data_IF_519826782932
#
_entry.id   IF_519826782932
#
_cell.length_a   1.000
_cell.length_b   1.000
_cell.length_c   1.000
_cell.angle_alpha   90.00
_cell.angle_beta   90.00
_cell.angle_gamma   90.00
#
_symmetry.space_group_name_H-M   'P 1'
#
loop_
_entity.id
_entity.type
_entity.pdbx_description
1 polymer ?
#
# COMPACT_ATOMS: atom_id res chain seq x y z
N UNK A 1 20.72 -14.44 20.26
CA UNK A 1 19.12 -15.22 19.76
C UNK A 1 19.50 -15.14 18.62
N UNK A 2 18.94 -16.20 17.89
CA UNK A 2 18.91 -16.87 16.35
C UNK A 2 18.41 -15.82 15.32
N UNK A 3 18.84 -15.61 14.11
CA UNK A 3 18.13 -14.50 13.31
C UNK A 3 16.66 -15.33 12.78
N UNK A 4 15.90 -16.35 12.95
CA UNK A 4 14.62 -16.83 12.72
C UNK A 4 13.57 -16.18 13.95
N UNK A 5 14.38 -16.74 14.96
CA UNK A 5 13.32 -16.36 16.15
C UNK A 5 13.20 -14.93 16.08
N UNK A 6 14.35 -13.96 15.90
CA UNK A 6 14.63 -12.60 16.14
C UNK A 6 13.24 -12.44 15.48
N UNK A 7 13.34 -12.19 13.83
CA UNK A 7 12.20 -12.09 12.81
C UNK A 7 11.28 -12.64 13.03
N UNK A 8 10.62 -13.82 13.87
CA UNK A 8 9.18 -14.08 14.29
C UNK A 8 8.82 -13.23 15.32
N UNK A 9 9.62 -12.84 16.22
CA UNK A 9 9.15 -12.35 17.75
C UNK A 9 8.75 -11.09 17.55
N UNK A 10 10.08 -10.37 16.52
CA UNK A 10 9.61 -8.63 16.29
C UNK A 10 8.18 -8.56 15.41
N UNK A 11 7.93 -9.57 14.69
CA UNK A 11 6.72 -10.02 13.55
C UNK A 11 5.57 -10.50 14.37
N UNK A 12 5.96 -10.50 15.59
CA UNK A 12 5.14 -10.91 16.72
C UNK A 12 4.25 -12.42 16.55
N UNK A 13 4.66 -13.28 15.62
CA UNK A 13 3.80 -14.52 15.46
C UNK A 13 4.25 -15.80 16.66
N UNK A 14 3.26 -16.68 16.93
CA UNK A 14 3.77 -17.50 17.72
C UNK A 14 4.09 -18.14 16.84
N UNK A 15 5.54 -19.59 17.26
CA UNK A 15 6.03 -21.02 16.49
C UNK A 15 4.67 -21.50 15.48
N UNK A 16 3.49 -22.04 16.18
CA UNK A 16 2.17 -22.39 15.89
C UNK A 16 1.70 -21.53 14.86
N UNK A 17 1.51 -20.25 15.07
CA UNK A 17 0.83 -19.54 13.78
C UNK A 17 2.14 -19.67 12.92
N UNK A 18 3.45 -19.39 12.79
CA UNK A 18 4.08 -19.76 11.34
C UNK A 18 4.16 -21.40 10.94
N UNK A 19 4.37 -22.09 11.90
CA UNK A 19 4.25 -23.47 11.54
C UNK A 19 2.67 -24.31 10.92
N UNK A 20 1.88 -23.53 11.22
CA UNK A 20 0.36 -23.66 10.27
C UNK A 20 0.36 -23.07 9.67
N UNK A 21 1.19 -21.73 8.84
CA UNK A 21 1.39 -20.83 7.83
C UNK A 21 1.90 -21.97 7.26
N UNK A 22 3.54 -22.37 7.16
CA UNK A 22 4.18 -22.76 6.45
C UNK A 22 3.73 -24.13 5.98
N UNK A 23 3.63 -24.86 6.79
CA UNK A 23 3.10 -26.22 6.99
C UNK A 23 4.03 -27.43 7.68
N UNK A 24 5.12 -26.20 7.71
CA UNK A 24 6.45 -26.92 8.96
C UNK A 24 5.67 -27.17 10.44
N UNK A 25 6.32 -28.49 10.54
CA UNK A 25 6.18 -29.19 11.43
C UNK A 25 6.66 -27.78 12.44
N UNK A 26 5.97 -28.22 14.03
CA UNK A 26 6.52 -27.51 14.61
C UNK A 26 7.73 -27.28 15.56
N UNK A 27 8.28 -29.25 15.52
CA UNK A 27 9.30 -29.46 16.01
C UNK A 27 10.52 -28.98 14.84
N UNK A 28 10.38 -29.14 13.59
CA UNK A 28 11.51 -28.48 12.37
C UNK A 28 11.72 -27.00 12.61
N UNK A 29 10.39 -26.37 12.75
CA UNK A 29 10.53 -24.72 12.72
C UNK A 29 11.13 -24.33 14.58
N UNK A 30 11.09 -24.93 15.33
CA UNK A 30 12.11 -24.64 16.88
C UNK A 30 13.18 -25.86 16.30
N UNK A 31 13.39 -26.36 15.46
CA UNK A 31 14.82 -26.76 15.56
C UNK A 31 15.66 -25.65 14.45
N UNK A 32 15.16 -24.98 13.52
CA UNK A 32 15.93 -24.54 12.48
C UNK A 32 15.56 -22.94 13.44
N UNK A 33 14.77 -22.33 14.75
CA UNK A 33 15.29 -21.33 15.45
C UNK A 33 16.59 -21.46 16.22
N UNK A 34 17.11 -22.70 16.61
CA UNK A 34 18.24 -23.18 17.21
C UNK A 34 19.18 -22.85 16.66
N UNK A 35 19.46 -23.64 15.54
CA UNK A 35 20.46 -23.78 15.15
C UNK A 35 20.47 -23.15 13.53
N UNK A 36 19.90 -22.16 13.16
CA UNK A 36 19.46 -21.26 11.56
C UNK A 36 19.57 -22.23 10.71
N UNK A 37 20.03 -23.10 10.22
CA UNK A 37 19.48 -24.52 9.65
C UNK A 37 17.94 -24.74 8.56
N UNK A 38 17.94 -24.37 7.69
CA UNK A 38 16.89 -24.19 6.73
C UNK A 38 17.68 -24.90 5.23
N UNK A 39 16.77 -25.85 4.86
CA UNK A 39 16.97 -25.78 3.19
C UNK A 39 16.54 -24.71 2.36
N UNK A 40 16.63 -24.83 1.05
CA UNK A 40 16.18 -23.54 0.40
C UNK A 40 14.76 -23.37 -0.28
N UNK A 41 13.85 -24.69 0.02
CA UNK A 41 12.70 -24.31 0.03
C UNK A 41 11.86 -23.92 1.64
N UNK A 42 12.64 -24.07 2.47
CA UNK A 42 11.70 -24.06 3.98
C UNK A 42 12.73 -22.38 3.98
N UNK A 43 13.57 -22.05 3.71
CA UNK A 43 13.66 -20.61 3.64
C UNK A 43 12.98 -19.90 2.95
N UNK A 44 12.58 -20.24 1.74
CA UNK A 44 11.86 -19.64 0.79
C UNK A 44 10.67 -19.09 1.16
N UNK A 45 9.72 -20.51 1.85
CA UNK A 45 8.39 -20.39 2.38
C UNK A 45 8.63 -19.37 3.76
N UNK A 46 9.63 -19.61 4.35
CA UNK A 46 9.49 -18.46 5.74
C UNK A 46 9.76 -17.20 5.13
N UNK A 47 10.44 -16.89 4.22
CA UNK A 47 10.66 -15.50 3.51
C UNK A 47 8.90 -15.14 2.97
N UNK A 48 8.47 -15.85 2.53
CA UNK A 48 7.01 -16.11 2.23
C UNK A 48 6.17 -15.29 3.47
N UNK A 49 6.35 -16.21 4.50
CA UNK A 49 5.69 -15.99 5.25
C UNK A 49 5.99 -14.36 6.37
N UNK A 50 7.48 -14.63 6.33
CA UNK A 50 8.01 -13.16 6.59
C UNK A 50 7.95 -12.17 6.35
N UNK A 51 7.64 -11.76 4.80
CA UNK A 51 8.29 -10.57 4.25
C UNK A 51 8.98 -10.11 4.06
N UNK A 52 10.38 -11.46 4.36
CA UNK A 52 11.68 -11.25 4.03
C UNK A 52 12.27 -12.11 3.44
N UNK A 53 13.69 -11.47 2.57
CA UNK A 53 14.56 -12.40 2.22
C UNK A 53 15.49 -13.46 3.43
N UNK A 54 14.97 -14.58 3.82
CA UNK A 54 15.87 -15.45 4.95
C UNK A 54 16.74 -15.71 4.52
N UNK A 55 17.23 -16.02 3.38
CA UNK A 55 18.78 -16.61 2.94
C UNK A 55 19.49 -15.21 3.06
N UNK A 56 19.37 -13.90 2.88
CA UNK A 56 20.30 -12.78 3.10
C UNK A 56 20.06 -12.51 4.38
N UNK A 57 19.22 -12.87 5.30
CA UNK A 57 18.99 -12.71 6.83
C UNK A 57 20.05 -13.77 7.47
N UNK A 58 19.74 -14.83 6.90
CA UNK A 58 20.77 -15.89 7.40
C UNK A 58 22.43 -15.48 7.21
N UNK A 59 22.23 -15.42 5.74
CA UNK A 59 23.88 -15.09 5.23
C UNK A 59 24.33 -14.12 6.20
N UNK A 60 24.14 -13.18 6.08
CA UNK A 60 24.28 -11.78 7.00
C UNK A 60 24.43 -11.77 8.43
N UNK A 61 23.86 -12.79 8.99
CA UNK A 61 23.60 -13.34 10.34
C UNK A 61 22.95 -12.04 11.01
N UNK A 62 22.31 -11.12 10.23
CA UNK A 62 21.29 -10.34 11.05
C UNK A 62 19.70 -10.60 10.61
N UNK A 63 19.35 -10.34 11.95
CA UNK A 63 17.78 -9.76 10.90
C UNK A 63 17.37 -8.88 10.56
N UNK A 64 17.23 -8.91 9.17
CA UNK A 64 16.72 -7.46 8.37
C UNK A 64 15.03 -7.72 8.77
N UNK A 65 14.12 -7.21 9.22
CA UNK A 65 13.01 -6.97 9.36
C UNK A 65 12.32 -6.26 8.38
N UNK A 66 11.43 -6.53 7.91
CA UNK A 66 10.49 -6.19 6.81
C UNK A 66 10.08 -4.55 7.24
N UNK A 67 9.95 -3.97 5.84
CA UNK A 67 9.59 -2.67 6.73
C UNK A 67 8.24 -2.75 7.08
N UNK A 68 7.40 -3.82 7.14
CA UNK A 68 6.10 -3.78 7.70
C UNK A 68 6.66 -4.18 9.39
N UNK A 69 7.44 -4.60 9.61
CA UNK A 69 7.71 -4.95 11.34
C UNK A 69 7.31 -3.93 11.99
N UNK A 70 7.41 -2.55 11.76
CA UNK A 70 7.61 -1.50 12.80
C UNK A 70 5.80 -1.61 12.92
N UNK A 71 4.95 -1.21 11.42
CA UNK A 71 3.49 -1.77 12.03
C UNK A 71 2.81 -2.73 12.80
N UNK A 72 3.81 -3.69 12.77
CA UNK A 72 3.09 -5.03 13.64
C UNK A 72 4.01 -5.14 14.65
N UNK A 73 4.51 -4.25 14.85
CA UNK A 73 5.22 -3.97 16.76
C UNK A 73 4.27 -2.83 17.22
N UNK A 74 3.71 -1.76 16.79
CA UNK A 74 2.78 -1.02 17.20
C UNK A 74 1.41 -1.22 17.42
N UNK A 75 0.86 -1.76 16.09
CA UNK A 75 -0.65 -2.33 16.12
C UNK A 75 -0.97 -3.50 16.47
N UNK A 76 0.18 -4.05 15.75
CA UNK A 76 -0.06 -6.00 16.16
C UNK A 76 -1.01 -6.39 17.11
N UNK A 77 -1.30 -5.67 18.05
CA UNK A 77 -1.40 -6.38 19.46
C UNK A 77 -3.32 -6.27 18.81
N UNK A 78 -3.74 -5.11 18.31
CA UNK A 78 -4.97 -4.99 17.93
C UNK A 78 -5.30 -5.84 16.48
N UNK A 79 -4.41 -5.93 15.44
CA UNK A 79 -4.30 -6.44 14.42
C UNK A 79 -4.69 -8.36 14.52
N UNK A 80 -5.87 -8.55 13.84
CA UNK A 80 -5.56 -10.48 13.57
C UNK A 80 -4.81 -11.09 13.20
N UNK A 81 -4.15 -12.47 13.69
CA UNK A 81 -3.22 -12.89 12.59
C UNK A 81 -2.94 -12.76 11.40
N UNK A 82 -4.90 -12.95 10.55
CA UNK A 82 -4.72 -13.13 9.05
C UNK A 82 -4.43 -11.70 8.66
N UNK A 83 -4.63 -10.68 9.33
CA UNK A 83 -4.10 -9.39 8.91
C UNK A 83 -2.56 -9.28 9.07
N UNK A 84 -2.17 -9.74 9.86
CA UNK A 84 -0.97 -9.74 9.86
C UNK A 84 -0.04 -10.33 8.83
N UNK A 85 -0.47 -11.47 8.50
CA UNK A 85 0.10 -12.29 7.47
C UNK A 85 0.04 -11.96 6.21
N UNK A 86 -1.32 -10.99 5.95
CA UNK A 86 -1.43 -10.33 4.82
C UNK A 86 -0.88 -8.94 4.37
N UNK A 87 -0.76 -8.13 5.61
CA UNK A 87 0.76 -7.18 6.34
C UNK A 87 2.09 -7.78 5.66
N UNK A 88 2.49 -8.81 5.82
CA UNK A 88 3.73 -9.43 5.30
C UNK A 88 3.74 -10.19 4.05
N UNK A 89 2.79 -10.72 3.49
CA UNK A 89 2.57 -10.97 1.93
C UNK A 89 2.41 -9.79 1.22
N UNK A 90 2.15 -8.91 1.76
CA UNK A 90 2.01 -7.59 0.86
C UNK A 90 3.70 -6.89 0.46
N UNK A 91 3.90 -6.93 1.41
CA UNK A 91 5.94 -6.90 1.68
C UNK A 91 6.65 -7.66 0.73
N UNK A 92 6.07 -9.02 0.48
CA UNK A 92 6.62 -9.93 -0.34
C UNK A 92 6.38 -9.65 -2.13
N UNK A 93 4.96 -9.41 -2.01
CA UNK A 93 4.68 -8.59 -3.07
C UNK A 93 5.36 -7.60 -4.09
N UNK A 94 5.27 -6.60 -2.88
CA UNK A 94 6.31 -5.43 -2.95
C UNK A 94 7.49 -5.36 -3.87
N UNK A 95 8.46 -6.69 -3.16
CA UNK A 95 9.81 -7.06 -2.95
C UNK A 95 9.69 -7.73 -4.79
N UNK A 96 8.74 -8.23 -5.26
CA UNK A 96 8.79 -9.19 -6.19
C UNK A 96 8.20 -8.26 -7.68
N UNK A 97 7.11 -7.44 -7.11
CA UNK A 97 6.77 -6.17 -8.15
C UNK A 97 8.07 -5.31 -8.74
N UNK A 98 8.96 -4.95 -7.39
CA UNK A 98 10.29 -4.26 -7.43
C UNK A 98 11.16 -5.12 -8.68
N UNK A 99 11.43 -6.12 -7.93
CA UNK A 99 12.51 -6.80 -8.80
C UNK A 99 12.22 -6.87 -10.35
N UNK A 100 10.54 -6.98 -10.50
CA UNK A 100 10.17 -7.47 -11.75
C UNK A 100 9.96 -6.00 -12.58
N UNK A 101 9.93 -4.79 -12.22
CA UNK A 101 9.87 -3.56 -12.85
C UNK A 101 11.16 -3.50 -13.15
N UNK A 102 12.58 -3.27 -12.19
CA UNK A 102 13.79 -3.50 -12.93
C UNK A 102 14.24 -3.69 -14.10
N UNK A 103 14.03 -5.52 -13.91
CA UNK A 103 14.28 -6.45 -15.13
C UNK A 103 13.53 -6.17 -16.43
N UNK A 104 12.24 -4.81 -16.67
CA UNK A 104 11.71 -4.43 -17.17
C UNK A 104 11.91 -3.11 -17.69
N UNK A 105 13.05 -3.07 -17.11
CA UNK A 105 13.56 -1.22 -17.23
C UNK A 105 12.39 0.14 -16.28
N UNK A 106 11.56 -0.25 -15.89
CA UNK A 106 10.94 0.18 -15.56
C UNK A 106 11.51 0.79 -14.13
N UNK A 107 11.20 2.68 -13.87
CA UNK A 107 11.63 2.90 -12.54
C UNK A 107 10.75 2.91 -11.41
N UNK A 108 11.72 2.61 -10.09
CA UNK A 108 10.74 2.45 -8.92
C UNK A 108 9.90 3.34 -8.01
N UNK A 109 10.24 4.54 -8.64
CA UNK A 109 9.13 5.75 -7.87
C UNK A 109 9.96 6.32 -6.43
N UNK A 110 11.13 5.11 -6.08
CA UNK A 110 11.59 5.40 -4.62
C UNK A 110 12.42 7.02 -4.40
N UNK A 111 13.09 7.03 -5.76
CA UNK A 111 14.00 8.13 -5.91
C UNK A 111 13.50 9.33 -6.05
N UNK A 112 11.85 9.40 -6.29
CA UNK A 112 11.09 10.39 -6.84
C UNK A 112 10.27 10.59 -5.02
N UNK A 113 10.31 9.84 -4.28
CA UNK A 113 9.33 9.96 -3.25
C UNK A 113 10.85 10.46 -2.04
N UNK A 114 12.06 10.08 -2.08
CA UNK A 114 13.24 10.41 -1.40
C UNK A 114 13.30 12.11 -1.76
N UNK A 115 13.05 12.88 -2.93
CA UNK A 115 13.16 14.15 -3.19
C UNK A 115 12.46 15.05 -2.29
N UNK A 116 11.81 14.07 -1.89
CA UNK A 116 10.58 14.84 -0.41
C UNK A 116 11.44 15.35 0.58
N UNK A 117 11.96 16.27 1.31
CA UNK A 117 13.02 16.32 2.22
C UNK A 117 11.93 16.13 3.30
N UNK A 118 12.22 15.68 4.15
CA UNK A 118 11.24 15.04 5.33
C UNK A 118 11.15 15.80 6.66
N UNK A 119 10.07 16.22 6.62
CA UNK A 119 9.56 17.36 7.68
C UNK A 119 9.61 16.69 9.25
N UNK A 120 10.34 17.02 10.17
CA UNK A 120 10.64 17.06 11.61
C UNK A 120 9.82 17.88 12.59
N UNK A 121 9.58 18.98 11.53
CA UNK A 121 9.05 20.29 12.81
C UNK A 121 7.74 20.56 12.86
N UNK A 122 6.84 19.17 13.47
CA UNK A 122 5.58 19.82 13.47
C UNK A 122 5.20 19.00 14.77
N UNK A 123 4.71 20.54 15.47
CA UNK A 123 4.12 20.58 16.79
C UNK A 123 2.77 20.62 17.25
N UNK A 124 2.04 21.47 15.91
CA UNK A 124 0.80 20.80 16.06
C UNK A 124 -0.03 21.20 14.66
N UNK A 125 -1.11 20.67 14.25
CA UNK A 125 -1.41 20.90 12.84
C UNK A 125 -2.41 22.26 12.67
N UNK A 126 -2.05 23.77 13.64
CA UNK A 126 -2.42 24.89 13.88
C UNK A 126 -1.25 25.12 13.16
N UNK A 127 -0.60 25.06 13.45
CA UNK A 127 1.44 26.12 12.96
C UNK A 127 1.25 26.33 11.08
N UNK A 128 0.51 25.68 10.09
CA UNK A 128 0.05 26.03 9.27
C UNK A 128 1.28 25.09 8.18
N UNK A 129 1.64 23.98 8.74
CA UNK A 129 2.60 23.28 8.47
C UNK A 129 1.86 22.39 7.70
N UNK A 130 0.33 21.42 7.52
CA UNK A 130 -0.34 20.81 6.63
C UNK A 130 -0.13 21.58 5.37
N UNK A 131 -0.87 22.99 5.22
CA UNK A 131 -1.10 23.68 3.57
C UNK A 131 0.50 24.03 3.19
N UNK A 132 1.11 23.90 3.88
CA UNK A 132 2.79 24.02 3.18
C UNK A 132 3.34 22.90 2.55
N UNK A 133 3.44 22.13 3.42
CA UNK A 133 3.03 20.64 2.51
C UNK A 133 2.51 20.12 1.38
N UNK A 134 0.91 20.40 2.03
CA UNK A 134 0.31 20.27 0.40
C UNK A 134 1.02 21.28 -0.55
N UNK A 135 0.83 21.98 -0.56
CA UNK A 135 1.53 23.40 -1.49
C UNK A 135 2.76 22.79 -2.19
N UNK A 136 3.83 22.31 -1.36
CA UNK A 136 4.97 21.77 -2.09
C UNK A 136 4.45 21.01 -3.07
N UNK A 137 3.56 19.88 -2.32
CA UNK A 137 3.50 18.78 -3.47
C UNK A 137 2.32 19.42 -4.51
N UNK A 138 1.69 20.10 -4.41
CA UNK A 138 0.93 20.85 -5.52
C UNK A 138 1.94 21.52 -6.62
N UNK A 139 2.99 22.18 -6.40
CA UNK A 139 3.80 22.99 -6.73
C UNK A 139 4.61 22.04 -7.35
N UNK A 140 5.20 20.71 -6.64
CA UNK A 140 5.76 19.69 -7.91
C UNK A 140 5.04 19.49 -8.86
N UNK A 141 3.77 19.14 -8.78
CA UNK A 141 2.99 18.63 -9.56
C UNK A 141 2.00 19.36 -10.77
N UNK A 142 2.52 20.73 -10.23
CA UNK A 142 1.78 22.21 -11.26
C UNK A 142 0.68 21.94 -11.33
N UNK A 143 -0.53 21.40 -9.97
CA UNK A 143 -1.85 21.12 -10.01
C UNK A 143 -2.04 22.46 -9.74
N UNK A 144 -1.72 23.65 -9.15
CA UNK A 144 -2.13 24.55 -9.32
C UNK A 144 -3.05 24.97 -7.59
N UNK A 145 -4.63 25.67 -7.69
CA UNK A 145 -5.88 25.49 -6.74
C UNK A 145 -6.42 25.02 -7.54
N UNK A 146 -6.82 23.90 -8.42
CA UNK A 146 -7.93 23.34 -9.24
C UNK A 146 -8.06 21.87 -8.40
N UNK A 147 -8.69 21.48 -8.38
CA UNK A 147 -9.11 19.82 -8.11
C UNK A 147 -8.31 18.93 -8.61
N UNK A 148 -7.84 18.04 -7.65
CA UNK A 148 -7.15 16.76 -7.98
C UNK A 148 -8.21 15.92 -8.81
N UNK A 149 -8.16 15.51 -10.31
CA UNK A 149 -8.86 14.76 -10.87
C UNK A 149 -8.83 13.49 -10.54
N UNK A 150 -7.56 13.05 -10.37
CA UNK A 150 -7.12 11.85 -10.24
C UNK A 150 -6.07 11.42 -8.93
N UNK A 151 -6.07 11.20 -7.95
CA UNK A 151 -5.03 11.29 -6.80
C UNK A 151 -4.40 9.82 -7.58
N UNK A 152 -4.69 8.89 -7.82
CA UNK A 152 -3.74 7.92 -8.17
C UNK A 152 -2.95 8.47 -9.84
N UNK A 153 -3.90 8.97 -10.97
CA UNK A 153 -3.19 8.94 -11.51
C UNK A 153 -1.78 10.35 -12.51
N UNK A 154 -2.72 11.36 -11.50
CA UNK A 154 -2.15 12.45 -11.53
C UNK A 154 -1.02 12.86 -10.15
N UNK A 155 -0.87 11.95 -9.15
CA UNK A 155 0.09 11.94 -7.99
C UNK A 155 1.26 10.34 -7.77
N UNK A 156 -0.05 9.46 -7.64
CA UNK A 156 1.15 8.34 -7.36
C UNK A 156 1.46 7.48 -8.12
N UNK A 157 1.35 7.91 -9.91
CA UNK A 157 1.72 6.66 -10.48
C UNK A 157 3.15 7.36 -11.23
N UNK A 158 2.94 9.24 -11.28
CA UNK A 158 3.80 9.43 -11.46
C UNK A 158 4.85 9.36 -10.45
N UNK A 159 4.52 9.10 -9.29
CA UNK A 159 5.68 8.81 -8.39
C UNK A 159 6.27 7.70 -8.10
N UNK A 160 5.65 6.68 -8.93
CA UNK A 160 5.76 5.53 -9.20
C UNK A 160 5.51 4.85 -8.20
N UNK A 161 5.09 5.36 -7.01
CA UNK A 161 3.93 4.46 -5.94
C UNK A 161 3.25 3.40 -6.15
N UNK A 162 3.26 2.14 -5.76
CA UNK A 162 2.49 0.85 -6.20
C UNK A 162 1.56 0.83 -5.33
N UNK A 163 0.15 0.87 -5.65
CA UNK A 163 -1.21 0.57 -5.05
C UNK A 163 -1.94 -0.82 -5.10
N UNK A 164 -1.21 -1.64 -3.91
CA UNK A 164 -1.85 -2.57 -3.42
C UNK A 164 -3.33 -3.19 -2.82
N UNK A 165 -4.28 -3.69 -3.22
CA UNK A 165 -5.30 -4.00 -2.92
C UNK A 165 -4.99 -5.66 -1.82
N UNK A 166 -5.91 -5.00 -0.47
CA UNK A 166 -5.69 -6.52 0.45
C UNK A 166 -7.03 -6.67 1.16
N UNK A 167 -7.36 -7.77 1.44
CA UNK A 167 -8.61 -8.07 2.53
C UNK A 167 -8.25 -8.33 3.96
N UNK A 168 -8.28 -6.60 4.43
CA UNK A 168 -7.84 -6.62 6.23
C UNK A 168 -9.44 -6.10 6.72
N UNK A 169 -9.52 -6.10 8.14
CA UNK A 169 -10.10 -5.61 9.20
C UNK A 169 -10.83 -4.44 8.89
N UNK A 170 -12.25 -4.21 9.24
CA UNK A 170 -13.00 -3.14 8.45
C UNK A 170 -12.49 -1.50 8.95
N UNK A 171 -11.81 -2.18 10.07
CA UNK A 171 -11.18 -0.85 10.83
C UNK A 171 -10.49 -0.45 10.55
N UNK A 172 -9.11 -0.76 9.68
CA UNK A 172 -8.19 -0.71 8.91
C UNK A 172 -8.98 -0.04 7.17
N UNK A 173 -8.31 0.98 6.91
CA UNK A 173 -8.38 1.01 5.36
C UNK A 173 -7.55 1.72 5.03
N UNK A 174 -6.09 1.91 5.08
CA UNK A 174 -5.10 1.57 4.20
C UNK A 174 -4.15 1.18 4.91
N UNK A 175 -2.59 1.29 4.49
CA UNK A 175 -1.40 1.53 5.27
C UNK A 175 -0.56 2.06 3.98
N UNK A 176 1.03 2.12 4.13
CA UNK A 176 1.90 2.48 3.26
C UNK A 176 3.30 1.51 3.89
N UNK A 177 3.90 1.23 3.00
CA UNK A 177 5.70 1.01 2.92
C UNK A 177 6.45 1.58 1.99
N UNK A 178 7.56 1.55 2.40
CA UNK A 178 8.97 1.77 1.48
C UNK A 178 10.02 1.22 1.97
N UNK A 179 10.91 0.97 0.87
CA UNK A 179 12.02 0.17 1.21
C UNK A 179 12.73 0.65 -0.32
N UNK A 180 14.55 1.01 -0.59
CA UNK A 180 15.04 0.79 -1.72
C UNK A 180 14.84 -0.69 -2.52
N UNK A 181 14.39 -1.43 -1.66
CA UNK A 181 14.16 -2.84 -2.16
C UNK A 181 12.19 -3.47 -2.37
N UNK A 182 11.64 -2.19 -1.27
CA UNK A 182 9.74 -2.59 -2.11
C UNK A 182 9.55 -1.68 -3.14
N UNK A 183 10.29 -0.35 -3.42
CA UNK A 183 9.57 0.82 -3.84
C UNK A 183 8.56 1.37 -2.56
N UNK A 184 7.83 2.48 -3.07
CA UNK A 184 7.05 2.66 -2.15
C UNK A 184 5.57 2.53 -2.60
N UNK A 185 4.87 1.89 -1.27
CA UNK A 185 3.80 1.00 -1.58
C UNK A 185 2.66 1.62 -0.64
N UNK A 186 1.23 1.72 -1.46
CA UNK A 186 0.38 1.96 -0.50
C UNK A 186 -0.32 0.90 -0.41
N UNK A 187 -0.70 0.04 0.50
CA UNK A 187 -2.11 -0.99 0.33
C UNK A 187 -3.62 -0.50 0.84
N UNK A 188 -4.80 -0.44 -0.01
CA UNK A 188 -5.46 0.09 0.39
C UNK A 188 -6.81 -1.55 0.62
N UNK A 189 -7.24 -1.35 1.46
CA UNK A 189 -7.91 -2.53 2.40
C UNK A 189 -9.41 -2.20 1.66
N UNK A 190 -9.74 -3.45 0.68
CA UNK A 190 -11.14 -3.53 0.04
C UNK A 190 -12.12 -3.40 1.35
N UNK A 191 -12.56 -3.57 2.61
CA UNK A 191 -13.43 -3.61 3.64
C UNK A 191 -13.14 -2.36 4.35
N UNK A 192 -12.33 -1.52 4.32
CA UNK A 192 -12.17 -0.36 4.74
C UNK A 192 -13.42 0.57 4.79
N UNK A 193 -14.03 1.34 5.92
CA UNK A 193 -15.24 1.82 6.00
C UNK A 193 -15.20 2.64 5.32
N UNK A 194 -14.44 3.90 5.08
CA UNK A 194 -13.66 5.14 4.40
C UNK A 194 -13.31 4.66 3.07
N UNK A 195 -12.58 3.67 2.31
CA UNK A 195 -12.35 3.04 1.15
C UNK A 195 -13.05 2.58 -0.09
N UNK A 196 -14.97 2.31 0.88
CA UNK A 196 -15.65 2.11 -0.31
C UNK A 196 -16.31 3.27 -1.10
N UNK A 197 -16.16 4.34 -0.34
CA UNK A 197 -16.82 5.30 -1.67
C UNK A 197 -15.23 6.06 -1.82
N UNK A 198 -15.80 7.48 -2.96
CA UNK A 198 -14.49 7.54 -3.95
C UNK A 198 -13.97 8.72 -3.14
N UNK A 199 -14.65 9.73 -2.52
CA UNK A 199 -14.31 10.54 -1.18
C UNK A 199 -13.16 10.19 0.03
N UNK A 200 -14.07 9.07 0.18
CA UNK A 200 -12.67 8.52 1.42
C UNK A 200 -11.89 8.00 0.54
N UNK A 201 -12.10 7.04 -0.63
CA UNK A 201 -10.35 6.57 -0.96
C UNK A 201 -9.27 7.66 -1.25
N UNK A 202 -9.93 8.72 -2.12
CA UNK A 202 -9.02 9.90 -2.04
C UNK A 202 -8.24 10.41 -1.38
N UNK A 203 -9.31 10.87 -0.16
CA UNK A 203 -8.66 11.14 1.22
C UNK A 203 -7.16 9.93 2.24
N UNK A 204 -7.79 9.30 1.39
CA UNK A 204 -7.09 7.56 2.67
C UNK A 204 -5.69 7.53 1.87
N UNK A 205 -6.17 7.99 0.06
CA UNK A 205 -4.78 7.52 -0.42
C UNK A 205 -3.72 9.18 -0.42
N UNK A 206 -4.68 10.13 -0.46
CA UNK A 206 -3.64 11.72 -0.18
C UNK A 206 -2.93 11.43 1.62
N UNK A 207 -3.71 10.49 2.68
CA UNK A 207 -3.29 10.74 4.03
C UNK A 207 -2.17 9.36 3.62
N UNK A 208 -2.21 8.63 3.24
CA UNK A 208 -0.94 7.52 3.09
C UNK A 208 0.07 8.22 2.54
N UNK A 209 -0.22 8.91 1.36
CA UNK A 209 0.67 9.54 0.60
C UNK A 209 1.32 10.60 1.53
N UNK A 210 0.78 10.62 2.44
CA UNK A 210 1.68 12.35 3.42
C UNK A 210 2.33 11.53 4.17
N UNK A 211 2.21 10.44 4.80
CA UNK A 211 3.63 9.32 5.41
C UNK A 211 4.54 9.38 4.35
N UNK A 212 4.60 8.77 3.14
CA UNK A 212 5.34 8.01 2.00
C UNK A 212 6.30 8.90 1.93
N UNK A 213 5.82 10.51 1.86
CA UNK A 213 6.47 11.78 1.53
C UNK A 213 7.48 12.73 2.59
N UNK A 214 6.75 12.52 4.08
CA UNK A 214 7.23 13.30 4.56
C UNK A 214 7.95 12.75 5.92
N UNK A 215 6.88 11.46 6.37
CA UNK A 215 7.36 11.19 7.99
C UNK A 215 8.83 10.12 8.49
N UNK A 216 9.45 9.91 7.01
CA UNK A 216 10.68 9.01 7.37
C UNK A 216 11.40 9.27 8.15
N UNK A 217 12.32 10.47 8.83
CA UNK A 217 13.77 10.78 9.42
C UNK A 217 13.26 10.58 10.75
N UNK A 218 11.95 10.94 11.54
CA UNK A 218 11.52 10.78 13.07
C UNK A 218 12.00 9.10 13.60
N UNK A 219 11.70 8.07 12.55
CA UNK A 219 11.72 7.01 12.45
C UNK A 219 13.41 6.18 13.02
N UNK A 220 14.18 7.22 13.84
CA UNK A 220 15.80 6.85 13.79
C UNK A 220 15.88 5.59 14.69
N UNK A 221 16.02 4.54 14.36
CA UNK A 221 16.79 2.97 14.84
C UNK A 221 15.90 2.02 13.92
N UNK A 222 15.40 2.43 12.99
CA UNK A 222 15.41 1.31 12.04
C UNK A 222 15.36 1.80 10.59
N UNK A 223 15.98 1.14 9.77
CA UNK A 223 15.94 1.83 8.24
C UNK A 223 14.93 1.45 7.45
N UNK A 224 13.70 1.78 7.87
CA UNK A 224 12.64 1.18 6.97
C UNK A 224 11.22 1.52 7.70
N UNK A 225 10.35 2.26 6.85
CA UNK A 225 9.21 2.92 6.85
C UNK A 225 8.37 2.66 7.94
N UNK A 226 7.45 3.17 8.26
CA UNK A 226 6.38 3.07 9.33
C UNK A 226 4.87 3.41 8.29
N UNK A 227 4.31 1.78 8.66
CA UNK A 227 3.22 1.99 8.17
C UNK A 227 1.83 2.42 9.63
N UNK A 228 1.37 3.01 8.84
CA UNK A 228 0.16 3.43 10.19
C UNK A 228 -1.58 2.74 10.11
N UNK A 229 -2.08 2.17 11.05
CA UNK A 229 -3.10 1.89 10.91
C UNK A 229 -4.24 2.16 12.12
N UNK A 230 -4.81 3.46 12.28
CA UNK A 230 -5.54 3.14 12.92
C UNK A 230 -7.02 2.62 13.34
N UNK A 231 -6.89 1.44 14.48
CA UNK A 231 -8.26 0.48 14.87
C UNK A 231 -8.80 1.71 15.64
N UNK A 232 -9.94 2.26 15.09
CA UNK A 232 -11.18 2.21 16.41
C UNK A 232 -11.00 2.01 17.74
N UNK A 233 -10.36 2.39 18.68
CA UNK A 233 -10.71 2.46 20.16
C UNK A 233 -9.52 2.44 21.23
N UNK A 234 -8.50 3.00 20.81
CA UNK A 234 -7.09 3.11 21.54
C UNK A 234 -7.92 4.39 22.52
N UNK A 235 -8.33 4.02 23.53
CA UNK A 235 -7.95 5.13 24.97
C UNK A 235 -6.52 4.61 25.65
N UNK A 236 -5.67 5.28 25.85
CA UNK A 236 -4.99 5.30 27.01
C UNK A 236 -3.68 5.40 26.88
N UNK A 237 -2.61 5.17 26.07
CA UNK A 237 -1.58 5.11 25.97
C UNK A 237 -0.48 6.44 25.10
N UNK A 238 1.02 6.84 25.66
CA UNK A 238 1.57 7.70 25.45
C UNK A 238 1.22 8.47 23.51
N UNK A 239 0.53 9.93 24.06
CA UNK A 239 -0.25 10.51 22.80
C UNK A 239 0.41 11.02 22.04
N UNK A 240 1.86 12.05 22.16
CA UNK A 240 1.97 13.32 21.60
C UNK A 240 2.75 13.21 20.17
N UNK A 241 3.57 12.68 19.91
CA UNK A 241 4.04 12.53 19.10
C UNK A 241 3.43 11.41 18.11
N UNK A 242 2.88 10.16 18.10
CA UNK A 242 2.24 9.81 16.90
C UNK A 242 0.63 10.24 17.02
N UNK A 243 0.04 10.60 17.47
CA UNK A 243 -1.16 11.34 17.54
C UNK A 243 -0.93 12.84 16.45
N UNK A 244 0.44 12.94 17.45
CA UNK A 244 0.76 14.80 16.09
C UNK A 244 0.75 14.22 14.54
N UNK A 245 1.46 13.43 14.02
CA UNK A 245 2.05 12.64 12.58
C UNK A 245 0.62 12.22 12.11
N UNK A 246 -0.12 11.67 12.84
CA UNK A 246 -1.48 11.14 12.14
C UNK A 246 -2.38 12.51 11.73
N UNK A 247 -2.09 13.26 12.90
CA UNK A 247 -3.01 14.59 12.89
C UNK A 247 -2.28 15.46 11.66
N UNK A 248 -1.55 15.21 11.43
CA UNK A 248 -0.31 15.85 10.31
C UNK A 248 -1.06 15.58 9.10
N UNK A 249 -0.81 14.51 8.73
CA UNK A 249 -1.66 13.43 7.78
C UNK A 249 -3.41 13.49 7.20
N UNK A 250 -3.66 13.52 8.67
CA UNK A 250 -5.27 13.96 8.35
C UNK A 250 -5.49 15.34 7.47
N UNK A 251 -4.58 16.38 8.65
CA UNK A 251 -4.77 17.70 7.69
C UNK A 251 -4.21 18.06 6.69
N UNK A 252 -2.93 17.53 5.97
CA UNK A 252 -2.16 17.42 4.80
C UNK A 252 -3.33 16.97 4.21
N UNK A 253 -3.99 15.62 3.95
CA UNK A 253 -4.41 15.33 2.71
C UNK A 253 -5.83 15.63 2.38
N UNK A 254 -5.96 16.64 3.69
CA UNK A 254 -7.45 17.28 3.32
C UNK A 254 -7.10 19.13 2.44
N UNK A 255 -5.88 18.99 3.10
CA UNK A 255 -4.85 20.51 2.43
C UNK A 255 -4.98 20.53 0.86
N UNK A 256 -4.15 18.70 0.63
CA UNK A 256 -3.70 18.75 -0.75
C UNK A 256 -5.05 18.36 -1.99
N UNK A 257 -6.39 17.96 -1.19
CA UNK A 257 -7.67 17.89 -2.03
C UNK A 257 -8.07 19.19 -2.39
N UNK A 258 -8.34 19.86 -1.41
CA UNK A 258 -8.70 21.48 -1.35
C UNK A 258 -7.84 22.07 -0.67
N UNK A 259 -6.88 22.98 -1.47
CA UNK A 259 -6.33 23.93 -1.58
C UNK A 259 -6.91 25.32 -0.76
N UNK A 260 -6.44 25.99 -0.02
CA UNK A 260 -6.95 27.08 0.46
C UNK A 260 -7.23 28.53 -0.48
N UNK A 261 -6.42 28.13 -1.71
CA UNK A 261 -7.05 29.63 -2.21
C UNK A 261 -8.32 29.19 -3.00
N UNK A 262 -8.26 27.49 -3.54
CA UNK A 262 -8.76 27.04 -4.71
C UNK A 262 -10.63 26.73 -3.78
N UNK A 263 -10.06 26.47 -2.69
CA UNK A 263 -11.77 26.22 -1.66
C UNK A 263 -12.45 28.71 -1.04
N UNK A 264 -11.12 28.64 -1.02
CA UNK A 264 -11.69 30.13 -0.98
C UNK A 264 -12.46 31.15 -2.32
N UNK A 265 -12.13 30.65 -3.28
CA UNK A 265 -12.60 30.92 -4.38
C UNK A 265 -14.09 29.96 -5.24
N UNK A 266 -13.98 29.06 -4.87
CA UNK A 266 -15.44 27.96 -4.59
C UNK A 266 -16.21 28.80 -3.64
N UNK A 267 -15.89 28.78 -2.60
CA UNK A 267 -16.53 29.26 -1.67
C UNK A 267 -17.00 30.36 -1.65
N UNK A 268 -16.81 31.69 -2.32
CA UNK A 268 -16.76 33.03 -2.32
C UNK A 268 -17.69 33.00 -3.80
N UNK A 269 -17.29 31.55 -4.82
CA UNK A 269 -18.67 32.03 -6.04
C UNK A 269 -20.27 31.37 -5.77
N UNK A 270 -20.10 30.79 -4.63
CA UNK A 270 -21.60 30.36 -3.78
C UNK A 270 -22.36 30.76 -3.04
N UNK A 271 -22.25 32.52 -2.97
CA UNK A 271 -22.23 33.32 -2.16
C UNK A 271 -23.97 33.94 -1.74
N UNK A 272 -24.53 32.92 -2.95
CA UNK A 272 -26.50 33.32 -3.23
C UNK A 272 -26.52 31.66 -2.89
N UNK A 273 -26.26 30.68 -2.86
CA UNK A 273 -26.96 29.97 -2.54
C UNK A 273 -27.06 29.45 -0.80
N UNK A 274 -27.96 28.74 0.00
CA UNK A 274 -28.10 27.83 1.02
C UNK A 274 -27.16 27.33 1.54
N UNK A 275 -26.15 27.43 2.95
CA UNK A 275 -24.80 27.05 3.51
C UNK A 275 -24.88 25.52 3.36
N UNK A 276 -26.29 24.90 3.43
CA UNK A 276 -25.56 23.21 2.87
C UNK A 276 -25.78 22.95 1.52
N UNK A 277 -26.35 23.51 0.63
CA UNK A 277 -25.46 23.61 -1.31
C UNK A 277 -24.26 24.35 -1.19
N UNK A 278 -24.05 25.34 -0.65
CA UNK A 278 -22.52 25.57 -0.45
C UNK A 278 -21.72 24.14 -0.10
N UNK A 279 -21.34 23.73 0.91
CA UNK A 279 -20.89 22.58 1.50
C UNK A 279 -21.16 21.69 0.61
N UNK A 280 -22.08 21.55 -0.18
CA UNK A 280 -22.07 20.49 -1.07
C UNK A 280 -21.33 20.56 -2.35
N UNK A 281 -21.42 22.03 -2.42
CA UNK A 281 -20.79 22.24 -3.63
C UNK A 281 -19.27 22.24 -3.98
N UNK A 282 -18.47 22.43 -2.58
CA UNK A 282 -17.49 22.09 -2.22
C UNK A 282 -16.92 20.73 -1.62
N UNK A 283 -17.56 19.61 -1.70
CA UNK A 283 -17.73 18.24 -1.31
C UNK A 283 -16.93 17.75 -3.39
N UNK A 284 -18.65 18.29 -3.89
CA UNK A 284 -18.70 17.90 -5.14
C UNK A 284 -17.47 18.28 -5.68
N UNK A 285 -16.73 19.59 -5.64
CA UNK A 285 -15.95 20.12 -6.56
C UNK A 285 -14.16 19.60 -6.48
N UNK A 286 -14.20 19.36 -4.96
CA UNK A 286 -12.57 18.61 -4.63
C UNK A 286 -12.92 17.10 -4.29
N UNK A 287 -13.62 16.95 -4.54
CA UNK A 287 -14.09 15.36 -4.16
C UNK A 287 -13.45 14.41 -2.75
N UNK A 288 -13.83 15.63 -1.78
CA UNK A 288 -13.95 15.20 -0.34
C UNK A 288 -15.12 15.01 0.32
N UNK A 289 -15.08 14.14 1.34
CA UNK A 289 -15.74 13.87 2.37
C UNK A 289 -16.56 15.52 3.53
N UNK A 290 -17.47 15.12 3.83
CA UNK A 290 -18.32 16.21 4.61
C UNK A 290 -17.64 17.11 5.56
N UNK A 291 -16.50 15.78 6.53
CA UNK A 291 -15.58 15.73 7.35
C UNK A 291 -14.64 16.70 7.13
N UNK A 292 -13.89 16.23 6.00
CA UNK A 292 -13.26 17.02 5.59
C UNK A 292 -13.43 18.51 4.97
N UNK A 293 -14.12 18.77 4.15
CA UNK A 293 -14.65 19.98 3.91
C UNK A 293 -15.32 21.27 5.29
N UNK A 294 -15.60 20.21 5.99
CA UNK A 294 -15.74 21.45 7.16
C UNK A 294 -14.46 21.77 7.84
N UNK A 295 -13.70 20.85 8.15
CA UNK A 295 -12.60 20.56 8.50
C UNK A 295 -11.89 22.02 8.12
N UNK A 296 -11.75 22.44 6.39
CA UNK A 296 -10.98 23.24 5.83
C UNK A 296 -11.99 24.47 5.97
N UNK A 297 -13.22 24.75 5.82
CA UNK A 297 -13.89 25.71 6.12
C UNK A 297 -13.60 25.98 7.60
N UNK A 298 -13.28 25.49 8.97
CA UNK A 298 -12.65 26.15 9.92
C UNK A 298 -11.64 26.90 9.78
N UNK A 299 -10.89 26.42 9.03
CA UNK A 299 -9.34 26.78 9.11
C UNK A 299 -9.34 28.18 8.18
N UNK A 300 -10.17 27.79 7.01
CA UNK A 300 -9.95 29.28 5.99
C UNK A 300 -10.43 30.28 6.26
N UNK A 301 -11.63 30.32 6.70
CA UNK A 301 -12.74 31.57 6.58
C UNK A 301 -12.77 31.47 8.49
N UNK A 302 -12.17 30.86 9.72
CA UNK A 302 -12.23 31.09 10.49
C UNK A 302 -13.77 31.32 10.76
N UNK A 303 -14.71 30.19 10.32
CA UNK A 303 -15.98 30.14 10.63
C UNK A 303 -16.17 28.73 11.76
N UNK A 304 -16.43 29.44 12.70
CA UNK A 304 -16.62 28.54 14.18
C UNK A 304 -17.88 28.05 13.41
N UNK A 305 -17.94 26.88 12.82
CA UNK A 305 -19.45 26.28 12.38
C UNK A 305 -19.59 25.42 13.33
N UNK A 306 -20.49 25.56 14.10
CA UNK A 306 -21.57 24.40 15.31
C UNK A 306 -22.50 23.65 15.05
N UNK A 307 -23.47 24.15 13.78
CA UNK A 307 -24.44 23.24 13.46
C UNK A 307 -24.57 22.42 13.01
N UNK A 308 -25.52 21.48 13.05
CA UNK A 308 -25.81 20.47 12.05
C UNK A 308 -26.39 20.98 10.72
N UNK A 309 -25.88 20.63 9.75
CA UNK A 309 -26.25 20.97 8.59
C UNK A 309 -26.87 19.58 7.69
N UNK A 310 -28.15 19.75 7.48
CA UNK A 310 -28.92 18.53 6.45
C UNK A 310 -28.06 19.24 4.99
N UNK A 311 -27.14 17.98 5.00
CA UNK A 311 -26.60 17.69 3.64
C UNK A 311 -26.74 16.21 2.70
N UNK A 312 -27.05 17.36 1.97
CA UNK A 312 -27.40 15.68 0.94
C UNK A 312 -25.93 15.27 0.43
N UNK A 313 -25.70 13.85 0.25
CA UNK A 313 -24.22 13.17 -0.09
C UNK A 313 -24.43 13.44 -1.11
N UNK A 314 -23.30 14.60 -1.97
CA UNK A 314 -22.60 14.33 -3.86
C UNK A 314 -22.76 13.17 -4.35
N UNK A 315 -23.16 13.30 -5.08
CA UNK A 315 -23.02 11.73 -6.43
C UNK A 315 -21.46 12.29 -6.51
N UNK A 316 -21.24 10.56 -6.31
CA UNK A 316 -19.30 10.58 -6.20
C UNK A 316 -18.98 9.70 -7.89
N UNK A 317 -20.24 9.70 -8.60
CA UNK A 317 -19.99 8.99 -9.88
C UNK A 317 -18.98 9.73 -10.72
N UNK A 318 -18.65 11.15 -10.27
CA UNK A 318 -17.63 12.15 -11.16
C UNK A 318 -16.08 11.24 -10.45
N UNK A 319 -15.79 11.33 -9.08
CA UNK A 319 -14.92 10.69 -8.20
C UNK A 319 -14.91 9.17 -8.33
N UNK A 320 -15.67 7.56 -8.19
CA UNK A 320 -15.58 6.91 -8.57
C UNK A 320 -15.02 6.56 -10.10
N UNK A 321 -15.23 7.63 -11.03
CA UNK A 321 -14.37 7.20 -12.54
C UNK A 321 -13.19 7.47 -12.54
N UNK A 322 -12.71 8.79 -11.85
CA UNK A 322 -11.63 9.22 -11.69
C UNK A 322 -10.48 8.94 -10.71
N UNK A 323 -11.15 7.94 -9.87
CA UNK A 323 -9.91 7.17 -8.62
C UNK A 323 -10.91 5.99 -8.41
N UNK A 324 -11.39 4.97 -8.65
CA UNK A 324 -11.91 3.78 -9.06
C UNK A 324 -11.23 2.94 -8.11
N UNK A 325 -11.68 2.18 -7.25
CA UNK A 325 -11.05 1.06 -6.57
C UNK A 325 -10.03 0.74 -7.45
N UNK A 326 -8.71 0.05 -7.20
CA UNK A 326 -7.86 -0.45 -7.75
C UNK A 326 -8.29 -1.83 -8.80
N UNK A 327 -8.17 -2.04 -9.95
CA UNK A 327 -8.49 -2.88 -11.21
C UNK A 327 -7.20 -3.87 -10.21
N UNK A 328 -8.69 -5.28 -10.30
CA UNK A 328 -7.75 -6.78 -10.49
C UNK A 328 -8.74 -7.61 -11.31
N UNK A 329 -7.58 -8.45 -11.81
CA UNK A 329 -8.15 -9.16 -12.60
C UNK A 329 -9.34 -10.08 -12.50
N UNK A 330 -10.61 -9.90 -12.73
CA UNK A 330 -11.45 -10.67 -12.52
C UNK A 330 -11.20 -12.51 -12.14
N UNK A 331 -10.48 -12.66 -13.48
CA UNK A 331 -10.34 -14.48 -13.82
C UNK A 331 -8.99 -15.10 -12.87
N UNK A 332 -8.04 -13.63 -12.36
CA UNK A 332 -7.41 -14.31 -11.00
C UNK A 332 -7.66 -14.39 -10.08
N UNK A 333 -8.97 -13.70 -9.70
CA UNK A 333 -9.48 -13.85 -8.18
C UNK A 333 -10.24 -14.69 -8.33
N UNK A 334 -11.38 -15.08 -9.37
CA UNK A 334 -12.08 -16.44 -9.55
C UNK A 334 -11.15 -18.02 -9.22
N UNK A 335 -9.75 -17.01 -9.78
CA UNK A 335 -9.08 -18.32 -9.44
C UNK A 335 -8.24 -18.62 -7.89
N UNK A 336 -8.74 -18.20 -7.38
CA UNK A 336 -8.81 -17.72 -5.65
C UNK A 336 -7.25 -16.93 -5.20
N UNK A 337 -6.59 -16.25 -6.76
CA UNK A 337 -5.34 -15.36 -6.24
C UNK A 337 -5.91 -14.17 -5.35
N UNK A 338 -4.93 -14.00 -4.50
CA UNK A 338 -5.60 -12.95 -3.39
C UNK A 338 -5.12 -11.84 -4.34
N UNK A 339 -6.25 -10.99 -3.44
CA UNK A 339 -6.37 -9.84 -4.19
C UNK A 339 -4.87 -8.61 -4.34
N UNK A 340 -3.86 -9.62 -3.34
CA UNK A 340 -2.73 -8.56 -3.17
C UNK A 340 -1.94 -8.59 -4.48
N UNK A 341 -2.00 -10.24 -5.15
CA UNK A 341 -1.11 -10.43 -6.20
C UNK A 341 -2.46 -10.55 -7.49
N UNK A 342 -3.55 -10.19 -7.64
CA UNK A 342 -4.34 -9.74 -8.32
C UNK A 342 -4.36 -8.76 -9.23
N UNK A 343 -3.53 -7.37 -8.81
CA UNK A 343 -3.88 -6.44 -9.49
C UNK A 343 -2.32 -5.99 -10.11
N UNK A 344 -1.48 -4.62 -9.71
CA UNK A 344 -0.46 -4.79 -10.28
C UNK A 344 0.72 -6.03 -10.47
N UNK A 345 0.95 -6.73 -9.37
CA UNK A 345 1.83 -7.95 -9.93
C UNK A 345 1.59 -8.59 -10.41
N UNK A 346 0.56 -9.10 -10.87
CA UNK A 346 0.08 -9.85 -12.35
C UNK A 346 -0.15 -9.53 -13.10
N UNK A 347 0.03 -8.25 -13.62
CA UNK A 347 0.33 -7.32 -14.77
C UNK A 347 1.43 -7.74 -14.95
N UNK A 348 2.65 -7.43 -13.86
CA UNK A 348 3.86 -7.47 -14.15
C UNK A 348 4.53 -8.64 -14.74
N UNK A 349 4.23 -9.36 -14.18
CA UNK A 349 4.33 -10.97 -14.26
C UNK A 349 3.71 -11.87 -15.45
N UNK A 350 2.65 -11.05 -15.90
CA UNK A 350 2.52 -11.39 -17.68
C UNK A 350 2.95 -10.18 -18.42
N UNK A 351 3.58 -9.64 -18.06
CA UNK A 351 4.61 -8.90 -19.10
C UNK A 351 6.10 -9.00 -19.10
N UNK A 352 6.51 -9.80 -18.16
CA UNK A 352 8.20 -10.24 -17.55
C UNK A 352 7.86 -12.00 -18.44
N UNK A 353 6.91 -12.40 -17.81
CA UNK A 353 7.00 -13.77 -18.85
C UNK A 353 6.58 -13.24 -20.14
N UNK A 354 5.78 -12.48 -21.06
CA UNK A 354 5.73 -11.94 -22.52
C UNK A 354 7.13 -11.52 -22.85
N UNK A 355 7.76 -11.17 -22.33
CA UNK A 355 9.23 -11.01 -22.79
C UNK A 355 9.96 -11.68 -22.20
N UNK A 356 9.71 -12.72 -22.08
CA UNK A 356 10.95 -14.26 -21.32
C UNK A 356 11.61 -14.14 -20.84
N UNK A 357 11.61 -13.12 -19.72
CA UNK A 357 11.94 -12.68 -18.34
C UNK A 357 12.06 -13.65 -17.20
N UNK A 358 10.93 -14.21 -17.43
CA UNK A 358 10.29 -14.93 -16.05
C UNK A 358 9.57 -16.63 -16.94
N UNK A 359 9.59 -17.37 -16.36
CA UNK A 359 8.97 -18.45 -16.57
C UNK A 359 7.67 -18.43 -16.32
N UNK A 360 6.40 -19.50 -16.71
CA UNK A 360 5.39 -19.82 -16.87
C UNK A 360 5.37 -20.22 -15.09
N UNK A 361 6.13 -21.05 -14.87
CA UNK A 361 6.27 -22.17 -13.68
C UNK A 361 6.53 -20.75 -12.71
N UNK A 362 7.57 -19.84 -12.83
CA UNK A 362 7.26 -18.73 -12.04
C UNK A 362 6.45 -17.53 -12.01
N UNK A 363 5.75 -17.37 -12.76
CA UNK A 363 4.20 -16.66 -12.72
C UNK A 363 3.56 -17.80 -11.78
N UNK A 364 3.06 -18.88 -11.86
CA UNK A 364 2.04 -19.70 -11.31
C UNK A 364 2.93 -19.91 -9.87
N UNK A 365 3.77 -19.99 -9.06
CA UNK A 365 4.47 -19.90 -8.18
C UNK A 365 4.03 -18.15 -7.23
N UNK A 366 4.38 -17.24 -7.90
CA UNK A 366 4.32 -15.81 -7.90
C UNK A 366 2.76 -15.44 -7.65
N UNK A 367 1.74 -16.03 -8.25
CA UNK A 367 0.29 -16.02 -8.33
C UNK A 367 -0.62 -16.55 -7.02
N UNK A 368 0.78 -17.83 -6.46
CA UNK A 368 0.37 -18.85 -5.24
C UNK A 368 -1.33 -19.70 -5.78
N UNK A 369 -0.72 -20.65 -7.22
CA UNK A 369 -1.77 -21.14 -7.87
C UNK A 369 -1.77 -22.42 -7.99
N UNK A 370 -1.82 -23.59 -7.49
CA UNK A 370 -1.70 -24.88 -7.13
C UNK A 370 -1.72 -25.09 -8.79
N UNK A 371 -1.01 -26.54 -9.36
CA UNK A 371 -0.43 -26.53 -10.42
C UNK A 371 -2.36 -27.68 -11.40
N UNK A 372 -2.75 -28.07 -10.28
CA UNK A 372 -4.47 -28.40 -10.62
C UNK A 372 -4.69 -27.61 -11.17
N UNK A 373 -5.14 -26.76 -10.67
CA UNK A 373 -5.76 -25.52 -10.88
C UNK A 373 -4.96 -24.33 -11.90
N UNK A 374 -4.13 -24.35 -12.01
CA UNK A 374 -3.26 -23.67 -12.96
C UNK A 374 -3.48 -24.06 -14.33
N UNK A 375 -4.14 -25.53 -14.58
CA UNK A 375 -4.04 -26.41 -15.54
C UNK A 375 -5.25 -26.01 -16.25
N UNK A 376 -6.16 -25.69 -15.27
CA UNK A 376 -7.44 -25.22 -15.84
C UNK A 376 -7.82 -23.56 -16.33
N UNK A 377 -7.16 -22.47 -15.40
CA UNK A 377 -7.03 -21.30 -15.52
C UNK A 377 -6.02 -20.50 -16.11
N UNK A 378 -5.10 -21.32 -16.55
CA UNK A 378 -3.73 -20.43 -17.18
C UNK A 378 -3.89 -19.90 -18.36
N UNK A 379 -4.94 -20.61 -19.28
CA UNK A 379 -5.22 -20.05 -20.70
C UNK A 379 -6.18 -18.77 -20.19
N UNK A 380 -7.08 -18.79 -19.14
CA UNK A 380 -7.98 -17.61 -18.62
C UNK A 380 -7.30 -16.45 -18.43
N UNK A 381 -5.65 -16.97 -18.17
CA UNK A 381 -5.67 -15.97 -17.39
C UNK A 381 -3.96 -15.08 -18.59
N UNK A 382 -4.63 -15.75 -19.68
CA UNK A 382 -3.43 -15.43 -20.59
C UNK A 382 -1.99 -16.11 -21.00
N UNK A 383 -2.49 -17.43 -20.48
CA UNK A 383 -1.06 -18.55 -20.68
C UNK A 383 -1.84 -19.24 -21.89
N UNK A 384 -1.60 -19.20 -23.27
CA UNK A 384 -1.77 -20.34 -23.98
C UNK A 384 -0.60 -21.12 -23.47
N UNK A 385 -0.88 -22.37 -23.54
CA UNK A 385 -0.07 -23.69 -23.70
C UNK A 385 0.73 -23.56 -25.07
N UNK A 386 2.11 -22.90 -24.79
CA UNK A 386 3.01 -23.09 -26.44
C UNK A 386 2.65 -24.49 -26.24
N UNK A 387 2.59 -24.92 -27.81
CA UNK A 387 2.36 -26.01 -27.70
C UNK A 387 3.99 -27.25 -27.56
N UNK A 388 3.79 -28.67 -26.91
CA UNK A 388 5.17 -28.71 -26.51
C UNK A 388 6.16 -28.74 -27.21
N UNK A 389 7.48 -28.51 -26.44
CA UNK A 389 8.33 -28.93 -27.34
C UNK A 389 8.79 -29.82 -28.48
N UNK A 390 8.69 -29.74 -29.63
CA UNK A 390 9.06 -30.13 -30.78
C UNK A 390 10.23 -30.21 -30.33
N UNK A 391 10.56 -31.37 -30.15
CA UNK A 391 12.21 -32.18 -29.59
C UNK A 391 12.67 -31.70 -31.44
N UNK A 392 13.62 -31.44 -31.33
CA UNK A 392 14.54 -30.74 -32.63
C UNK A 392 15.15 -32.56 -33.34
N UNK A 393 14.28 -32.66 -34.35
CA UNK A 393 14.23 -33.73 -35.00
C UNK A 393 15.84 -33.91 -35.54
N UNK A 394 16.46 -35.56 -35.17
CA UNK A 394 17.72 -36.19 -35.60
C UNK A 394 18.17 -35.11 -36.51
N UNK A 395 19.19 -34.77 -36.45
CA UNK A 395 20.56 -34.61 -37.47
C UNK A 395 20.62 -35.87 -37.68
N UNK A 396 19.97 -36.17 -38.82
CA UNK A 396 20.67 -37.72 -39.61
C UNK A 396 22.19 -37.30 -40.15
N UNK A 397 23.45 -38.01 -39.62
CA UNK A 397 24.31 -38.70 -39.96
C UNK A 397 24.41 -39.32 -40.89
N UNK A 398 24.27 -39.03 -42.44
CA UNK A 398 24.57 -40.49 -43.26
C UNK A 398 25.27 -39.84 -44.21
N UNK A 399 26.76 -40.49 -43.27
CA UNK A 399 28.32 -40.29 -44.37
C UNK A 399 27.51 -41.34 -45.48
N UNK A 400 27.43 -41.55 -46.86
CA UNK A 400 28.17 -41.66 -48.26
C UNK A 400 27.87 -40.96 -49.24
#
# INVERSE_FOLDING_TARGET
MTVLRTIRENLGFSQHQVASATGLSLARLAAAEIDDDLDHDEATTLGDVYGVDVGDALEAGSATLPPVAALLRGDGAVLSVTARFEICEAATVARTARWLQAQLGDDNGWSRVLNFAADDDYRHPKDGAPDRLASRVRAEFRLGSAPILSVTDQLLRPLGVLVLSATLDEKVDAFCFGTPETGAVIVLNRRGEHTQAATGRRITLAHELCHLLFDRPKMQGMNRFCAIAYPKGRKGVARDAEDSIERRARAFSACLLAPTDGLREAWSGTRDLELGRRVEHLMTTFGVGYLAARARLNDVQRIAYSGEIAIREPSSAMWNRADPSPELNAAALASGVSPLRAGPLFDLLLRAHASGLVSEGYVRENLRVDMARWQEVGGKLGFTPQATFRTSASLDWTAD
#
